data_IF_350919525101
#
_entry.id   IF_350919525101
#
_cell.length_a   1.000
_cell.length_b   1.000
_cell.length_c   1.000
_cell.angle_alpha   90.00
_cell.angle_beta   90.00
_cell.angle_gamma   90.00
#
_symmetry.space_group_name_H-M   'P 1'
#
loop_
_entity.id
_entity.type
_entity.pdbx_description
1 polymer ?
#
# COMPACT_ATOMS: atom_id res chain seq x y z
N UNK A 1 15.25 -3.05 -26.66
CA UNK A 1 14.86 -2.90 -25.14
C UNK A 1 14.07 -4.72 -24.99
N UNK A 2 15.02 -5.15 -23.83
CA UNK A 2 14.58 -6.32 -23.47
C UNK A 2 12.98 -6.69 -22.95
N UNK A 3 12.58 -7.55 -23.54
CA UNK A 3 11.21 -7.48 -22.74
C UNK A 3 11.60 -7.84 -21.18
N UNK A 4 10.11 -6.75 -20.25
CA UNK A 4 9.94 -6.57 -18.95
C UNK A 4 9.08 -7.15 -18.79
N UNK A 5 8.95 -8.11 -17.42
CA UNK A 5 7.73 -8.62 -16.55
C UNK A 5 8.07 -7.13 -15.56
N UNK A 6 6.45 -7.03 -16.15
CA UNK A 6 5.73 -6.06 -14.88
C UNK A 6 4.74 -6.91 -14.20
N UNK A 7 4.83 -6.62 -12.95
CA UNK A 7 3.46 -7.15 -11.74
C UNK A 7 3.08 -5.77 -11.06
N UNK A 8 1.44 -5.29 -11.73
CA UNK A 8 0.75 -4.86 -11.36
C UNK A 8 -0.09 -4.65 -9.98
N UNK A 9 0.27 -4.23 -9.23
CA UNK A 9 -0.61 -4.53 -8.02
C UNK A 9 -1.50 -3.58 -7.82
N UNK A 10 -2.84 -3.44 -8.80
CA UNK A 10 -4.06 -2.72 -8.48
C UNK A 10 -4.81 -2.28 -7.31
N UNK A 11 -4.31 -1.56 -6.73
CA UNK A 11 -4.76 -0.77 -5.77
C UNK A 11 -6.19 0.29 -5.37
N UNK A 12 -7.18 -0.23 -6.61
CA UNK A 12 -8.18 0.10 -7.04
C UNK A 12 -9.71 -0.26 -6.16
N UNK A 13 -10.79 0.05 -5.22
CA UNK A 13 -11.74 -0.67 -4.98
C UNK A 13 -12.53 -1.17 -6.51
N UNK A 14 -12.38 -0.30 -6.95
CA UNK A 14 -13.32 -0.27 -8.63
C UNK A 14 -12.76 -1.67 -9.52
N UNK A 15 -11.62 -2.04 -9.49
CA UNK A 15 -11.02 -3.19 -9.94
C UNK A 15 -10.73 -2.74 -11.41
N UNK A 16 -10.34 -3.62 -12.04
CA UNK A 16 -10.29 -3.56 -13.58
C UNK A 16 -11.29 -2.14 -14.51
N UNK A 17 -12.17 -1.79 -13.92
CA UNK A 17 -13.21 -0.63 -14.16
C UNK A 17 -12.50 1.07 -14.38
N UNK A 18 -11.75 0.73 -12.75
CA UNK A 18 -10.69 1.68 -12.20
C UNK A 18 -10.43 2.93 -13.81
N UNK A 19 -10.38 4.30 -13.25
CA UNK A 19 -9.40 5.55 -14.10
C UNK A 19 -8.17 4.75 -13.56
N UNK A 20 -7.96 4.41 -12.88
CA UNK A 20 -6.25 3.65 -12.42
C UNK A 20 -5.91 2.73 -13.37
N UNK A 21 -6.69 1.80 -13.77
CA UNK A 21 -6.97 0.67 -14.79
C UNK A 21 -6.48 1.23 -16.12
N UNK A 22 -7.48 2.52 -16.48
CA UNK A 22 -7.48 2.58 -17.32
C UNK A 22 -6.01 2.74 -18.25
N UNK A 23 -5.07 4.15 -16.77
CA UNK A 23 -3.49 4.15 -17.30
C UNK A 23 -2.34 3.27 -17.96
N UNK A 24 -2.79 2.04 -16.54
CA UNK A 24 -2.50 0.81 -16.74
C UNK A 24 -2.68 0.31 -18.28
N UNK A 25 -3.76 0.08 -18.71
CA UNK A 25 -4.01 -0.48 -20.09
C UNK A 25 -3.67 0.35 -21.51
N UNK A 26 -3.86 1.59 -21.10
CA UNK A 26 -2.86 2.49 -22.21
C UNK A 26 -1.28 2.10 -22.03
N UNK A 27 -0.69 2.00 -20.70
CA UNK A 27 0.97 1.71 -21.21
C UNK A 27 0.76 0.23 -21.74
N UNK A 28 0.23 -0.58 -21.30
CA UNK A 28 -0.13 -2.15 -22.04
C UNK A 28 -0.22 -1.94 -23.70
N UNK A 29 -0.89 -0.74 -24.52
CA UNK A 29 -1.05 -0.61 -25.35
C UNK A 29 0.09 0.02 -26.19
N UNK A 30 0.72 1.07 -25.01
CA UNK A 30 2.40 1.99 -25.96
C UNK A 30 3.13 0.97 -26.03
N UNK A 31 3.12 -0.23 -24.77
CA UNK A 31 4.28 -0.87 -24.58
C UNK A 31 4.08 -2.48 -25.06
N UNK A 32 3.68 -2.70 -26.14
CA UNK A 32 3.40 -4.43 -26.28
C UNK A 32 4.64 -5.25 -26.27
N UNK A 33 5.67 -4.91 -26.11
CA UNK A 33 6.65 -6.06 -26.10
C UNK A 33 7.17 -6.80 -24.74
N UNK A 34 6.39 -5.33 -23.74
CA UNK A 34 6.59 -5.88 -21.85
C UNK A 34 5.17 -6.48 -21.52
N UNK A 35 5.62 -7.53 -20.56
CA UNK A 35 4.22 -8.23 -20.09
C UNK A 35 4.11 -7.81 -18.81
N UNK A 36 2.32 -7.18 -18.49
CA UNK A 36 1.93 -7.24 -17.31
C UNK A 36 0.98 -7.82 -17.14
N UNK A 37 1.33 -8.49 -15.90
CA UNK A 37 0.81 -9.59 -15.27
C UNK A 37 -0.41 -8.77 -13.86
N UNK A 38 -1.54 -8.64 -13.59
CA UNK A 38 -2.09 -7.37 -12.94
C UNK A 38 -2.99 -8.35 -11.90
N UNK A 39 -2.49 -8.02 -10.90
CA UNK A 39 -3.67 -8.54 -9.33
C UNK A 39 -4.23 -8.09 -8.64
N UNK A 40 -5.82 -7.57 -9.22
CA UNK A 40 -7.04 -6.88 -8.06
C UNK A 40 -6.67 -6.84 -6.22
N UNK A 41 -5.73 -6.65 -5.74
CA UNK A 41 -5.35 -6.68 -4.69
C UNK A 41 -6.30 -5.94 -3.58
N UNK A 42 -6.77 -4.84 -3.93
CA UNK A 42 -7.73 -4.32 -3.08
C UNK A 42 -9.14 -5.09 -2.75
N UNK A 43 -9.41 -5.70 -4.20
CA UNK A 43 -10.91 -6.01 -4.43
C UNK A 43 -10.56 -7.32 -3.72
N UNK A 44 -9.50 -7.87 -4.08
CA UNK A 44 -9.35 -9.40 -3.55
C UNK A 44 -8.66 -9.48 -2.21
N UNK A 45 -8.50 -8.72 -1.25
CA UNK A 45 -7.72 -8.51 0.19
C UNK A 45 -8.41 -9.54 0.81
N UNK A 46 -9.66 -9.35 0.84
CA UNK A 46 -10.35 -10.68 1.92
C UNK A 46 -9.52 -12.26 1.16
N UNK A 47 -9.96 -12.12 0.15
CA UNK A 47 -9.42 -13.66 -0.50
C UNK A 47 -8.07 -14.10 -0.31
N UNK A 48 -7.10 -13.08 -0.44
CA UNK A 48 -5.69 -12.95 -0.40
C UNK A 48 -5.51 -13.55 0.95
N UNK A 49 -6.14 -12.58 2.12
CA UNK A 49 -6.08 -12.89 3.32
C UNK A 49 -6.51 -14.57 3.67
N UNK A 50 -7.81 -14.96 3.19
CA UNK A 50 -7.88 -16.30 3.77
C UNK A 50 -7.44 -17.70 2.85
N UNK A 51 -7.11 -16.85 1.76
CA UNK A 51 -6.58 -18.14 0.93
C UNK A 51 -5.13 -18.41 0.84
N UNK A 52 -4.43 -19.19 0.81
CA UNK A 52 -2.65 -19.35 0.79
C UNK A 52 -2.45 -19.35 -0.65
N UNK A 53 -2.89 -20.22 -1.52
CA UNK A 53 -3.16 -20.35 -3.19
C UNK A 53 -3.00 -18.78 -3.30
N UNK A 54 -3.94 -18.40 -3.31
CA UNK A 54 -4.37 -17.12 -3.82
C UNK A 54 -3.66 -16.27 -3.99
N UNK A 55 -2.83 -16.25 -2.50
CA UNK A 55 -1.68 -15.52 -1.89
C UNK A 55 -0.39 -15.76 -2.72
N UNK A 56 0.11 -16.96 -2.81
CA UNK A 56 1.40 -17.62 -3.50
C UNK A 56 1.27 -17.05 -4.53
N UNK A 57 0.58 -17.35 -5.22
CA UNK A 57 0.31 -17.04 -7.11
C UNK A 57 0.68 -15.39 -7.08
N UNK A 58 0.03 -14.54 -6.26
CA UNK A 58 0.79 -12.92 -6.09
C UNK A 58 2.43 -13.12 -5.81
N UNK A 59 2.62 -13.33 -4.70
CA UNK A 59 4.41 -13.39 -4.33
C UNK A 59 5.10 -14.14 -5.28
N UNK A 60 5.09 -14.85 -5.38
CA UNK A 60 5.56 -15.65 -6.93
C UNK A 60 5.60 -14.89 -8.39
N UNK A 61 4.43 -14.37 -8.76
CA UNK A 61 4.50 -13.27 -9.89
C UNK A 61 5.43 -12.18 -9.82
N UNK A 62 5.18 -11.95 -8.52
CA UNK A 62 6.43 -10.65 -7.47
C UNK A 62 7.73 -11.09 -8.19
N UNK A 63 7.93 -12.36 -7.50
CA UNK A 63 9.76 -12.84 -7.04
C UNK A 63 9.90 -13.07 -8.73
N UNK A 64 8.52 -13.28 -9.52
CA UNK A 64 9.55 -13.63 -11.16
C UNK A 64 9.22 -12.53 -12.12
N UNK A 65 8.85 -11.31 -11.86
CA UNK A 65 8.90 -9.52 -11.93
C UNK A 65 10.27 -9.10 -11.60
N UNK A 66 10.07 -8.13 -12.92
CA UNK A 66 11.51 -7.20 -13.08
C UNK A 66 10.74 -5.82 -12.44
N UNK A 67 9.64 -5.53 -12.77
CA UNK A 67 9.11 -4.15 -12.30
C UNK A 67 7.86 -4.76 -11.35
N UNK A 68 7.90 -4.04 -10.39
CA UNK A 68 7.04 -4.12 -10.31
C UNK A 68 6.34 -2.31 -9.93
N UNK A 69 4.67 -2.36 -10.31
CA UNK A 69 3.76 -1.70 -10.53
C UNK A 69 2.65 -1.00 -9.50
N UNK A 70 3.30 -0.07 -8.60
CA UNK A 70 1.88 0.01 -7.44
C UNK A 70 0.81 1.55 -8.61
N UNK A 71 -0.50 0.74 -8.34
CA UNK A 71 -1.43 1.65 -9.41
C UNK A 71 -2.92 1.54 -8.32
N UNK A 72 -3.18 2.62 -8.02
CA UNK A 72 -3.80 3.16 -7.26
C UNK A 72 -4.25 4.38 -7.01
N UNK A 73 -5.87 4.46 -6.59
CA UNK A 73 -6.42 6.05 -6.45
C UNK A 73 -5.86 6.68 -5.18
N UNK A 74 -5.97 7.70 -5.06
CA UNK A 74 -5.68 8.39 -3.63
C UNK A 74 -7.00 8.78 -2.90
N UNK A 75 -7.13 8.23 -1.86
CA UNK A 75 -8.37 8.48 -1.14
C UNK A 75 -7.72 9.30 0.48
N UNK A 76 -8.44 10.67 0.31
CA UNK A 76 -7.99 11.26 1.00
C UNK A 76 -6.90 11.23 1.79
N UNK A 77 -5.60 12.03 0.84
CA UNK A 77 -4.12 11.69 0.72
C UNK A 77 -3.74 10.64 1.16
N UNK A 78 -4.56 9.47 0.93
CA UNK A 78 -3.40 7.81 0.74
C UNK A 78 -4.05 7.04 0.30
N UNK A 79 -3.20 5.82 0.00
CA UNK A 79 -3.55 4.62 -0.54
C UNK A 79 -5.26 3.96 0.09
N UNK A 80 -6.16 3.53 -0.54
CA UNK A 80 -6.99 2.63 -0.47
C UNK A 80 -7.17 1.68 1.53
N UNK A 81 -7.85 1.60 1.98
CA UNK A 81 -7.70 1.00 3.64
C UNK A 81 -7.12 -0.71 3.24
N UNK A 82 -7.85 -1.40 1.95
CA UNK A 82 -7.30 -2.39 1.90
C UNK A 82 -5.94 -3.06 0.97
N UNK A 83 -5.77 -1.77 0.03
CA UNK A 83 -4.65 -1.81 -0.27
C UNK A 83 -3.64 -1.74 0.81
N UNK A 84 -3.65 -0.52 1.52
CA UNK A 84 -2.97 -0.85 3.18
C UNK A 84 -2.79 -2.45 3.94
N UNK A 85 -4.04 -3.17 3.88
CA UNK A 85 -4.11 -3.93 4.39
C UNK A 85 -3.43 -5.18 3.70
N UNK A 86 -3.11 -5.17 1.93
CA UNK A 86 -2.39 -5.93 1.42
C UNK A 86 -0.87 -5.52 1.82
N UNK A 87 -0.23 -4.87 1.95
CA UNK A 87 1.45 -4.27 2.35
C UNK A 87 1.64 -4.67 4.06
N UNK A 88 0.33 -4.84 4.83
CA UNK A 88 0.30 -5.20 5.84
C UNK A 88 0.69 -7.02 6.03
N UNK A 89 -0.24 -7.54 4.92
CA UNK A 89 -0.19 -8.78 4.98
C UNK A 89 1.35 -9.36 4.12
N UNK A 90 1.24 -8.94 3.61
CA UNK A 90 2.83 -8.89 3.14
C UNK A 90 4.30 -8.65 4.35
N UNK A 91 3.95 -7.50 5.13
CA UNK A 91 5.32 -7.80 6.11
C UNK A 91 4.32 -9.03 7.09
N UNK A 92 3.25 -9.41 7.54
CA UNK A 92 2.96 -10.19 8.66
C UNK A 92 3.38 -11.32 7.99
N UNK A 93 3.73 -11.72 7.05
CA UNK A 93 3.63 -13.09 6.45
C UNK A 93 5.12 -13.36 6.15
N UNK A 94 6.26 -12.30 6.31
CA UNK A 94 7.62 -12.28 5.78
C UNK A 94 7.97 -12.51 4.49
N UNK A 95 7.13 -11.99 3.44
CA UNK A 95 7.17 -11.90 2.19
C UNK A 95 7.80 -10.68 1.59
N UNK A 96 8.26 -10.09 2.45
CA UNK A 96 9.04 -8.85 1.74
C UNK A 96 10.35 -9.11 0.87
N UNK A 97 11.06 -10.43 0.96
CA UNK A 97 12.15 -10.74 0.44
C UNK A 97 11.96 -11.04 -1.42
N UNK A 98 10.45 -11.25 -1.45
CA UNK A 98 10.02 -11.47 -2.83
C UNK A 98 9.91 -10.11 -3.84
N UNK A 99 9.97 -8.86 -3.21
CA UNK A 99 10.35 -7.43 -3.72
C UNK A 99 11.45 -7.26 -3.72
N UNK A 100 12.73 -7.44 -3.26
CA UNK A 100 13.94 -7.31 -2.74
C UNK A 100 14.62 -7.45 -4.55
N UNK A 101 15.06 -6.15 -4.68
CA UNK A 101 16.25 -5.95 -5.43
C UNK A 101 15.37 -5.72 -7.29
N UNK A 102 13.85 -5.24 -7.04
CA UNK A 102 13.05 -4.88 -8.08
C UNK A 102 12.97 -3.33 -8.25
N UNK A 103 12.61 -3.18 -9.22
CA UNK A 103 12.24 -1.77 -9.98
C UNK A 103 10.76 -1.22 -9.31
N UNK A 104 10.77 -0.45 -8.85
CA UNK A 104 9.78 0.11 -8.22
C UNK A 104 8.85 1.64 -9.11
N UNK A 105 7.27 1.44 -9.85
CA UNK A 105 6.52 2.29 -10.18
C UNK A 105 5.66 2.68 -9.54
N UNK A 106 5.32 3.55 -9.10
CA UNK A 106 4.48 4.49 -8.36
C UNK A 106 3.35 5.40 -9.21
N UNK A 107 2.24 4.98 -9.70
CA UNK A 107 1.16 5.16 -10.52
C UNK A 107 -0.23 5.88 -9.89
N UNK A 108 -0.62 7.38 -10.00
CA UNK A 108 -1.68 7.55 -8.34
C UNK A 108 -2.64 8.00 -9.22
N UNK A 109 -4.20 7.87 -9.10
CA UNK A 109 -5.18 8.90 -10.04
C UNK A 109 -5.79 9.51 -8.75
N UNK A 110 -5.86 10.39 -9.02
CA UNK A 110 -6.84 11.58 -8.10
C UNK A 110 -7.11 13.41 -9.21
N UNK A 111 -7.37 13.57 -7.90
CA UNK A 111 -7.79 15.23 -8.15
C UNK A 111 -5.91 16.38 -8.15
N UNK A 112 -5.21 15.73 -7.71
CA UNK A 112 -3.95 16.25 -7.31
C UNK A 112 -4.06 16.51 -6.42
N UNK A 113 -4.77 16.26 -5.54
CA UNK A 113 -4.70 16.63 -4.15
C UNK A 113 -4.05 16.05 -2.83
N UNK A 114 -3.04 16.64 -2.56
CA UNK A 114 -1.77 16.02 -1.28
C UNK A 114 -1.46 14.47 -1.84
N UNK A 115 -1.53 14.15 -3.48
CA UNK A 115 -1.31 13.01 -3.50
C UNK A 115 0.35 12.77 -3.65
N UNK A 116 0.95 13.46 -2.79
CA UNK A 116 2.80 12.97 -2.80
C UNK A 116 3.01 12.75 -1.22
N UNK A 117 1.79 12.88 -0.12
CA UNK A 117 1.55 11.44 0.69
C UNK A 117 1.54 9.85 0.07
N UNK A 118 0.41 9.95 -0.58
CA UNK A 118 0.77 8.31 -1.09
C UNK A 118 1.57 7.98 -1.97
N UNK A 119 2.39 8.96 -2.78
CA UNK A 119 3.84 8.66 -3.33
C UNK A 119 4.71 8.27 -1.71
N UNK A 120 4.74 9.35 -0.76
CA UNK A 120 5.94 9.02 0.19
C UNK A 120 5.46 7.66 0.65
N UNK A 121 4.61 7.22 1.38
CA UNK A 121 3.85 5.90 1.59
C UNK A 121 4.37 4.95 0.85
N UNK A 122 3.55 4.81 -0.32
CA UNK A 122 4.42 3.77 -1.14
C UNK A 122 5.66 3.56 -1.54
N UNK A 123 6.38 4.56 -1.32
CA UNK A 123 7.96 5.04 -1.95
C UNK A 123 8.87 4.34 -0.43
N UNK A 124 8.26 4.89 0.80
CA UNK A 124 9.23 4.56 1.48
C UNK A 124 8.99 3.14 2.14
N UNK A 125 7.42 2.61 1.60
CA UNK A 125 7.16 1.02 1.88
C UNK A 125 8.04 0.08 0.70
N UNK A 126 8.41 0.63 -0.66
CA UNK A 126 8.79 -0.02 -1.17
C UNK A 126 10.46 -0.15 -1.01
N UNK A 127 10.98 1.04 -0.44
CA UNK A 127 12.56 1.06 0.04
C UNK A 127 12.77 0.02 1.30
N UNK A 128 11.28 0.09 1.84
CA UNK A 128 11.64 -1.17 3.01
C UNK A 128 11.63 -2.64 2.72
N UNK A 129 11.41 -2.81 1.98
CA UNK A 129 10.85 -3.73 1.12
C UNK A 129 11.98 -4.23 0.13
N UNK A 130 13.60 -3.51 0.18
CA UNK A 130 14.45 -3.60 -0.69
C UNK A 130 14.00 -3.24 -2.13
N UNK A 131 13.38 -2.48 -2.57
CA UNK A 131 12.91 -1.92 -4.03
C UNK A 131 13.36 -0.49 -4.26
N UNK A 132 13.68 -0.22 -5.75
CA UNK A 132 14.59 0.55 -6.22
C UNK A 132 13.16 1.51 -6.84
N UNK A 133 12.75 2.86 -6.36
CA UNK A 133 11.89 3.58 -6.85
C UNK A 133 11.99 4.17 -8.09
N UNK A 134 11.91 3.86 -9.18
CA UNK A 134 12.55 3.97 -10.43
C UNK A 134 11.95 5.55 -11.11
N UNK A 135 10.28 5.51 -10.82
CA UNK A 135 9.48 6.55 -11.19
C UNK A 135 8.08 6.64 -10.26
N UNK A 136 7.51 7.73 -10.63
CA UNK A 136 6.05 8.54 -9.21
C UNK A 136 5.95 9.06 -10.78
N UNK A 137 4.15 8.83 -10.78
CA UNK A 137 3.27 9.58 -11.85
C UNK A 137 1.77 9.84 -11.34
N UNK A 138 1.56 11.13 -10.83
CA UNK A 138 0.07 11.73 -10.46
C UNK A 138 -0.70 11.84 -11.83
N UNK A 139 -2.03 11.20 -11.77
CA UNK A 139 -2.74 11.41 -13.31
C UNK A 139 -4.42 11.77 -12.63
N UNK A 140 -4.99 12.45 -13.63
CA UNK A 140 -6.34 12.68 -13.05
C UNK A 140 -7.27 11.99 -14.66
N UNK A 141 -8.55 11.82 -14.06
CA UNK A 141 -9.36 11.41 -14.94
C UNK A 141 -9.23 11.30 -16.11
N UNK A 142 -9.02 12.86 -16.63
CA UNK A 142 -9.22 13.27 -18.12
C UNK A 142 -7.89 13.68 -18.45
N UNK A 143 -6.73 12.91 -18.08
CA UNK A 143 -5.36 13.14 -18.56
C UNK A 143 -5.36 12.93 -20.13
N UNK A 144 -5.32 11.08 -20.03
CA UNK A 144 -5.42 10.10 -21.20
C UNK A 144 -6.07 11.00 -22.87
N UNK A 145 -6.87 12.36 -22.50
CA UNK A 145 -7.92 12.60 -23.36
C UNK A 145 -6.80 13.58 -24.25
N UNK A 146 -5.53 13.83 -23.69
CA UNK A 146 -4.66 15.18 -23.65
C UNK A 146 -3.42 14.63 -24.82
N UNK A 147 -2.96 15.02 -24.79
CA UNK A 147 -1.19 14.69 -25.73
C UNK A 147 -0.33 14.99 -24.96
N UNK A 148 -0.26 15.60 -24.47
CA UNK A 148 0.93 16.00 -23.62
C UNK A 148 0.67 15.36 -22.35
N UNK A 149 -0.19 14.94 -21.70
CA UNK A 149 -0.09 13.69 -20.73
C UNK A 149 -0.05 12.68 -21.44
N UNK A 150 -0.40 12.28 -22.39
CA UNK A 150 0.04 11.19 -22.88
C UNK A 150 1.44 11.06 -22.92
N UNK A 151 2.03 11.80 -23.50
CA UNK A 151 3.72 11.67 -23.50
C UNK A 151 4.28 11.83 -22.28
N UNK A 152 3.42 12.01 -21.25
CA UNK A 152 4.52 12.67 -20.03
C UNK A 152 4.18 10.86 -19.44
N UNK A 153 2.87 10.04 -19.29
CA UNK A 153 2.89 8.84 -18.92
C UNK A 153 3.60 8.10 -19.64
N UNK A 154 3.98 8.13 -21.26
CA UNK A 154 4.88 7.22 -21.76
C UNK A 154 6.13 7.24 -21.53
N UNK A 155 6.97 8.91 -21.06
CA UNK A 155 8.01 9.21 -20.63
C UNK A 155 8.84 8.61 -19.48
N UNK A 156 7.43 8.56 -18.30
CA UNK A 156 7.41 8.09 -17.13
C UNK A 156 7.64 6.56 -17.29
N UNK A 157 6.81 5.86 -17.67
CA UNK A 157 7.13 4.48 -18.09
C UNK A 157 8.93 3.91 -18.56
N UNK A 158 8.69 4.61 -19.76
CA UNK A 158 9.88 4.32 -20.34
C UNK A 158 11.20 4.98 -19.24
N UNK A 159 11.30 6.09 -18.72
CA UNK A 159 12.28 5.97 -17.88
C UNK A 159 12.64 5.24 -16.71
N UNK A 160 11.50 4.23 -16.57
CA UNK A 160 11.32 3.06 -15.24
C UNK A 160 11.74 1.90 -16.40
N UNK A 161 11.69 1.69 -17.24
CA UNK A 161 11.83 0.38 -18.06
C UNK A 161 13.44 0.53 -18.43
N UNK A 162 13.93 1.84 -18.98
CA UNK A 162 15.29 1.74 -18.57
C UNK A 162 16.10 1.63 -17.40
N UNK A 163 15.41 2.33 -16.14
CA UNK A 163 16.21 2.19 -15.16
C UNK A 163 15.96 0.70 -14.90
N UNK A 164 15.92 -0.26 -15.34
CA UNK A 164 15.07 -1.29 -14.97
C UNK A 164 16.68 -2.37 -15.68
N UNK A 165 16.56 -1.84 -17.14
CA UNK A 165 17.13 -2.59 -18.07
C UNK A 165 18.37 -2.39 -17.89
N UNK A 166 18.94 -0.84 -17.54
CA UNK A 166 20.41 -0.77 -17.01
C UNK A 166 21.08 -0.68 -15.74
N UNK A 167 19.98 -1.55 -14.86
CA UNK A 167 20.40 -1.68 -13.45
C UNK A 167 20.68 -0.91 -13.01
N UNK A 168 20.32 0.40 -12.88
CA UNK A 168 20.34 1.77 -12.58
C UNK A 168 20.60 1.72 -10.83
N UNK A 169 21.54 1.68 -10.34
CA UNK A 169 21.25 2.07 -9.05
C UNK A 169 20.68 3.39 -8.46
N UNK A 170 19.86 3.40 -7.94
CA UNK A 170 18.69 4.18 -6.90
C UNK A 170 18.65 4.13 -5.65
N UNK A 171 19.58 5.74 -5.11
CA UNK A 171 19.53 5.78 -3.57
C UNK A 171 18.31 5.76 -2.81
N UNK A 172 18.23 5.12 -1.77
CA UNK A 172 17.16 5.54 -0.98
C UNK A 172 16.98 6.99 -0.44
N UNK A 173 15.16 7.05 -0.30
CA UNK A 173 15.00 8.28 0.10
C UNK A 173 14.69 8.76 1.11
N UNK A 174 14.25 7.61 1.91
CA UNK A 174 13.48 7.31 3.54
C UNK A 174 14.61 6.87 4.34
N UNK A 175 14.84 7.55 5.28
CA UNK A 175 15.32 6.17 6.73
C UNK A 175 14.78 5.12 6.88
N UNK A 176 15.31 3.92 7.20
CA UNK A 176 14.34 2.66 6.79
C UNK A 176 13.69 2.39 8.03
N UNK A 177 12.80 2.04 8.06
CA UNK A 177 11.67 1.42 9.15
C UNK A 177 12.28 0.78 10.70
N UNK A 178 12.70 1.63 11.47
CA UNK A 178 13.04 0.97 13.01
C UNK A 178 11.88 0.31 13.48
N UNK A 179 11.06 -0.91 13.21
CA UNK A 179 10.47 -1.88 14.29
C UNK A 179 11.14 -1.93 15.76
N UNK A 180 11.44 -1.55 16.41
CA UNK A 180 11.43 -1.80 18.25
C UNK A 180 10.14 -2.31 18.49
N UNK A 181 10.29 -3.81 19.21
CA UNK A 181 9.12 -4.22 19.79
C UNK A 181 8.60 -3.57 20.69
N UNK A 182 7.43 -2.43 20.77
CA UNK A 182 6.93 -1.88 22.04
C UNK A 182 6.32 -3.01 22.59
N UNK A 183 6.93 -2.96 23.81
CA UNK A 183 6.29 -4.01 24.99
C UNK A 183 5.96 -2.90 25.90
N UNK A 184 4.57 -2.05 25.65
CA UNK A 184 3.76 -1.42 26.78
C UNK A 184 3.52 -1.96 28.13
N UNK A 185 4.14 -2.09 29.12
CA UNK A 185 4.08 -1.93 30.44
C UNK A 185 3.43 -1.03 31.24
N UNK A 186 1.60 -1.04 31.54
CA UNK A 186 1.28 -0.24 31.91
C UNK A 186 1.45 -0.07 33.40
N UNK A 187 1.94 1.61 33.18
CA UNK A 187 2.13 1.66 35.08
C UNK A 187 1.05 1.60 36.14
N UNK A 188 1.40 1.80 37.40
CA UNK A 188 -0.03 1.69 38.21
C UNK A 188 -1.07 2.58 37.80
N UNK A 189 -2.36 2.09 37.90
CA UNK A 189 -3.23 3.13 37.52
C UNK A 189 -3.89 4.18 38.53
N UNK A 190 -3.81 5.18 38.04
CA UNK A 190 -3.38 6.33 38.30
C UNK A 190 -5.37 5.97 39.77
N UNK A 191 -5.57 6.59 40.80
CA UNK A 191 -6.91 7.11 41.20
C UNK A 191 -7.60 7.01 40.47
N UNK A 192 -9.35 6.01 40.96
CA UNK A 192 -10.12 6.62 39.90
C UNK A 192 -10.82 7.88 39.10
N UNK A 193 -10.67 7.82 38.04
CA UNK A 193 -10.85 9.30 37.27
C UNK A 193 -12.77 9.48 37.78
N UNK A 194 -12.80 10.82 37.76
CA UNK A 194 -14.27 10.91 38.10
C UNK A 194 -14.61 11.39 36.98
N UNK A 195 -15.72 10.75 36.50
CA UNK A 195 -16.51 11.29 34.87
C UNK A 195 -16.96 12.07 35.21
N UNK A 196 -17.62 12.93 36.21
CA UNK A 196 -18.77 13.79 36.58
C UNK A 196 -20.15 13.23 35.78
N UNK A 197 -20.68 12.38 36.25
CA UNK A 197 -21.58 11.65 35.29
C UNK A 197 -21.83 11.75 33.42
N UNK A 198 -20.80 11.93 33.03
CA UNK A 198 -20.03 11.63 31.96
C UNK A 198 -20.29 10.37 31.38
N UNK A 199 -20.43 9.79 30.18
CA UNK A 199 -20.51 8.51 29.81
C UNK A 199 -18.87 8.67 28.89
N UNK A 200 -18.33 7.40 29.18
CA UNK A 200 -16.97 7.49 28.47
C UNK A 200 -17.33 6.17 27.05
N UNK A 201 -16.96 6.67 25.72
CA UNK A 201 -17.37 5.35 24.72
C UNK A 201 -15.94 5.02 24.66
N UNK A 202 -15.26 3.68 24.71
CA UNK A 202 -14.15 3.07 24.04
C UNK A 202 -14.19 2.52 22.77
N UNK A 203 -13.43 2.75 22.19
CA UNK A 203 -13.79 1.80 20.72
C UNK A 203 -12.57 1.30 20.15
N UNK A 204 -12.38 -0.68 20.27
CA UNK A 204 -11.26 -1.34 20.82
C UNK A 204 -11.13 -1.77 18.98
N UNK A 205 -10.25 -2.25 18.65
CA UNK A 205 -10.26 -3.53 17.65
C UNK A 205 -10.55 -4.73 17.98
N UNK A 206 -10.78 -4.47 19.06
CA UNK A 206 -11.57 -6.43 19.68
C UNK A 206 -11.09 -7.73 19.76
N UNK A 207 -9.38 -7.38 19.14
CA UNK A 207 -8.63 -8.39 19.41
C UNK A 207 -8.03 -8.97 20.36
N UNK A 208 -8.01 -9.86 20.75
CA UNK A 208 -7.47 -10.88 21.93
C UNK A 208 -5.78 -10.66 22.17
N UNK A 209 -4.88 -10.32 23.00
CA UNK A 209 -3.43 -9.64 23.42
C UNK A 209 -3.78 -8.46 22.46
N UNK A 210 -4.50 -7.51 22.63
CA UNK A 210 -3.62 -6.17 22.06
C UNK A 210 -3.73 -5.30 23.22
N UNK A 211 -2.61 -4.18 22.67
CA UNK A 211 -2.02 -3.19 23.74
C UNK A 211 -3.76 -2.22 23.83
N UNK A 212 -4.68 -2.06 23.23
CA UNK A 212 -5.80 -1.56 23.01
C UNK A 212 -6.72 -2.21 24.09
N UNK A 213 -6.79 -3.36 24.31
CA UNK A 213 -8.09 -4.36 25.12
C UNK A 213 -7.31 -4.69 26.44
N UNK A 214 -5.47 -4.63 26.57
CA UNK A 214 -5.22 -4.07 28.07
C UNK A 214 -5.32 -3.38 28.77
N UNK A 215 -5.66 -2.03 28.08
CA UNK A 215 -5.94 -0.68 28.45
C UNK A 215 -7.18 -0.52 28.92
N UNK A 216 -8.74 -1.33 28.22
CA UNK A 216 -10.15 -1.36 28.31
C UNK A 216 -10.20 -1.87 29.92
N UNK A 217 -9.94 -3.14 30.65
CA UNK A 217 -10.28 -3.06 32.00
C UNK A 217 -9.68 -1.99 32.81
N UNK A 218 -8.88 -1.04 32.69
CA UNK A 218 -8.84 0.13 33.19
C UNK A 218 -9.77 1.30 33.47
N UNK A 219 -10.24 1.36 32.32
CA UNK A 219 -10.83 2.42 31.94
C UNK A 219 -12.48 2.18 32.68
N UNK A 220 -13.04 0.37 32.61
CA UNK A 220 -14.28 0.03 33.15
C UNK A 220 -14.11 -0.04 34.64
N UNK A 221 -13.17 -0.06 35.04
CA UNK A 221 -13.01 -0.03 36.12
C UNK A 221 -12.71 1.21 36.93
N UNK A 222 -12.92 2.01 36.19
CA UNK A 222 -12.72 3.36 36.90
C UNK A 222 -14.19 4.36 36.49
N UNK A 223 -14.98 3.71 35.70
CA UNK A 223 -16.57 3.68 35.83
C UNK A 223 -17.69 3.32 37.08
N UNK A 224 -18.33 3.82 37.50
CA UNK A 224 -19.45 3.17 38.62
C UNK A 224 -20.61 2.86 37.60
N UNK A 225 -20.45 2.13 36.41
CA UNK A 225 -21.70 2.03 35.59
C UNK A 225 -21.27 0.44 35.22
N UNK A 226 -22.33 -0.05 35.06
CA UNK A 226 -21.98 -1.60 34.19
C UNK A 226 -21.85 -1.39 32.70
N UNK A 227 -21.43 -1.86 32.04
CA UNK A 227 -21.78 -1.62 30.09
C UNK A 227 -22.93 -2.87 30.03
N UNK A 228 -23.76 -1.97 29.54
CA UNK A 228 -24.71 -3.09 28.64
C UNK A 228 -24.15 -3.64 27.79
N UNK A 229 -24.01 -4.92 27.35
CA UNK A 229 -23.74 -5.49 26.50
C UNK A 229 -24.81 -5.50 25.23
#
# INVERSE_FOLDING_TARGET
>A
MKAMKTVVLNGSPKGMTSVTMQYVRFLQKKFPQHAFTIFNVCQDVKKLEGDQTVWREVIEAVEAGDVVLWATPVYVFLVPGPYKRFIELVIQRGNQAAFKGKYAAILTTSVRFFDHMAHAYLHGISEDFGMQVAGVYSAEMYDLVKEEEQRRIVQFWHNVVKAAEEKVAIQRRFDPLHTSPLRYSPGPSPNKVQTNGRNIVIVTDGQEGSNLRAWSPRFVNASPTPWRS
#
